data_IF_138314390118
#
_entry.id   IF_138314390118
#
_cell.length_a   1.000
_cell.length_b   1.000
_cell.length_c   1.000
_cell.angle_alpha   90.00
_cell.angle_beta   90.00
_cell.angle_gamma   90.00
#
_symmetry.space_group_name_H-M   'P 1'
#
loop_
_entity.id
_entity.type
_entity.pdbx_description
1 polymer ?
#
# COMPACT_ATOMS: atom_id res chain seq x y z
N UNK A 1 -9.84 -22.10 12.11
CA UNK A 1 -10.09 -21.92 10.87
C UNK A 1 -9.59 -20.02 10.39
N UNK A 2 -8.33 -19.79 9.79
CA UNK A 2 -7.71 -18.36 9.37
C UNK A 2 -8.18 -18.21 8.08
N UNK A 3 -9.25 -17.26 7.95
CA UNK A 3 -9.44 -17.14 6.29
C UNK A 3 -7.87 -16.28 5.83
N UNK A 4 -7.56 -16.93 4.91
CA UNK A 4 -6.56 -16.23 3.87
C UNK A 4 -7.33 -14.98 3.23
N UNK A 5 -6.98 -13.80 3.70
CA UNK A 5 -7.29 -12.54 2.89
C UNK A 5 -6.27 -12.67 1.97
N UNK A 6 -6.57 -12.60 0.54
CA UNK A 6 -6.63 -12.31 -0.85
C UNK A 6 -6.68 -10.59 -0.80
N UNK A 7 -5.35 -10.02 -0.87
CA UNK A 7 -5.28 -8.95 -1.12
C UNK A 7 -5.18 -8.70 -2.84
N UNK A 8 -6.92 -8.62 -2.93
CA UNK A 8 -6.92 -7.97 -4.63
C UNK A 8 -6.00 -6.60 -4.86
N UNK A 9 -4.84 -6.90 -5.44
CA UNK A 9 -4.77 -5.21 -5.86
C UNK A 9 -5.01 -4.64 -7.41
N UNK A 10 -6.20 -4.17 -7.07
CA UNK A 10 -6.89 -3.36 -8.68
C UNK A 10 -5.60 -2.32 -8.87
N UNK A 11 -5.10 -2.24 -10.56
CA UNK A 11 -4.57 -1.72 -11.85
C UNK A 11 -5.74 -0.54 -11.85
N UNK A 12 -5.21 0.62 -10.98
CA UNK A 12 -5.81 1.81 -11.50
C UNK A 12 -5.43 2.20 -13.13
N UNK A 13 -6.44 1.62 -14.16
CA UNK A 13 -5.96 2.15 -15.63
C UNK A 13 -5.66 3.55 -15.44
N UNK A 14 -4.13 4.44 -15.36
CA UNK A 14 -4.02 5.36 -15.68
C UNK A 14 -5.14 6.61 -16.42
N UNK A 15 -5.91 7.10 -16.50
CA UNK A 15 -7.08 7.57 -16.94
C UNK A 15 -6.32 8.15 -17.93
N UNK A 16 -6.66 7.93 -19.21
CA UNK A 16 -6.42 8.86 -20.43
C UNK A 16 -7.91 9.95 -20.09
N UNK A 17 -6.66 10.85 -19.60
CA UNK A 17 -7.65 12.41 -19.79
C UNK A 17 -7.13 12.64 -21.44
N UNK A 18 -8.38 12.93 -22.23
CA UNK A 18 -8.80 12.50 -23.63
C UNK A 18 -8.04 14.20 -23.18
N UNK A 19 -6.61 14.26 -24.04
CA UNK A 19 -6.02 15.74 -24.14
C UNK A 19 -6.67 16.37 -25.56
N UNK A 20 -7.34 17.85 -25.54
CA UNK A 20 -7.90 18.57 -26.37
C UNK A 20 -7.13 18.24 -27.74
N UNK A 21 -7.64 18.30 -28.64
CA UNK A 21 -6.85 17.61 -30.12
C UNK A 21 -5.72 18.82 -30.61
N UNK A 22 -5.70 19.70 -30.20
CA UNK A 22 -4.82 21.33 -30.46
C UNK A 22 -3.82 20.88 -29.66
N UNK A 23 -2.96 20.67 -28.83
CA UNK A 23 -1.52 20.97 -28.57
C UNK A 23 -0.68 19.97 -28.83
N UNK A 24 -0.09 20.63 -29.57
CA UNK A 24 1.41 19.73 -30.33
C UNK A 24 2.34 18.87 -29.44
N UNK A 25 2.89 17.67 -29.03
CA UNK A 25 4.00 17.10 -28.36
C UNK A 25 5.17 17.86 -28.05
N UNK A 26 4.77 18.89 -26.91
CA UNK A 26 6.30 19.39 -26.89
C UNK A 26 7.15 18.14 -26.08
N UNK A 27 8.21 17.12 -27.40
CA UNK A 27 8.91 16.53 -26.82
C UNK A 27 9.73 16.32 -25.56
N UNK A 28 9.54 16.20 -24.36
CA UNK A 28 9.94 15.45 -23.52
C UNK A 28 9.59 14.89 -21.90
N UNK A 29 10.04 13.65 -22.08
CA UNK A 29 10.11 12.43 -20.75
C UNK A 29 8.85 11.62 -20.78
N UNK A 30 9.20 11.18 -22.01
CA UNK A 30 8.58 9.64 -22.37
C UNK A 30 9.56 8.58 -22.37
N UNK A 31 10.63 8.65 -21.55
CA UNK A 31 11.96 7.70 -21.12
C UNK A 31 12.21 7.14 -19.75
N UNK A 32 11.19 7.75 -18.82
CA UNK A 32 11.38 7.05 -17.25
C UNK A 32 10.53 5.95 -17.05
N UNK A 33 9.74 5.67 -18.19
CA UNK A 33 8.66 4.48 -17.32
C UNK A 33 9.13 3.38 -18.27
N UNK A 34 10.01 2.77 -18.58
CA UNK A 34 10.59 1.67 -18.86
C UNK A 34 10.79 0.39 -18.15
N UNK A 35 11.79 1.60 -17.96
CA UNK A 35 12.82 0.46 -16.69
C UNK A 35 11.68 0.41 -15.57
N UNK A 36 11.01 0.88 -14.80
CA UNK A 36 10.18 0.62 -13.81
C UNK A 36 9.30 -0.31 -14.29
N UNK A 37 8.38 -0.22 -15.44
CA UNK A 37 7.62 -1.85 -15.98
C UNK A 37 8.50 -2.52 -16.26
N UNK A 38 9.27 -3.08 -16.40
CA UNK A 38 10.22 -4.12 -16.08
C UNK A 38 10.52 -4.87 -15.01
N UNK A 39 10.74 -4.03 -13.99
CA UNK A 39 11.38 -4.03 -12.61
C UNK A 39 9.42 -4.47 -11.51
N UNK A 40 8.54 -3.79 -12.12
CA UNK A 40 7.39 -4.28 -11.53
C UNK A 40 6.60 -5.91 -11.43
N UNK A 41 7.31 -6.69 -12.64
CA UNK A 41 7.01 -8.24 -12.59
C UNK A 41 7.95 -8.51 -11.61
N UNK A 42 8.87 -7.95 -11.35
CA UNK A 42 10.03 -8.77 -10.57
C UNK A 42 9.67 -8.53 -8.99
N UNK A 43 9.26 -7.30 -8.98
CA UNK A 43 8.71 -6.87 -7.84
C UNK A 43 7.54 -7.98 -7.14
N UNK A 44 6.95 -8.32 -7.82
CA UNK A 44 5.44 -9.33 -7.90
C UNK A 44 5.80 -10.59 -7.44
N UNK A 45 6.68 -11.10 -8.40
CA UNK A 45 7.57 -11.99 -8.17
C UNK A 45 8.13 -12.51 -7.13
N UNK A 46 9.35 -11.70 -6.86
CA UNK A 46 9.52 -11.82 -5.27
C UNK A 46 8.67 -12.06 -4.56
N UNK A 47 7.60 -11.01 -4.39
CA UNK A 47 6.20 -10.96 -3.41
C UNK A 47 5.98 -12.72 -2.85
N UNK A 48 6.32 -13.07 -3.99
CA UNK A 48 5.54 -14.61 -4.34
C UNK A 48 6.32 -15.60 -4.01
N UNK A 49 7.77 -15.86 -3.66
CA UNK A 49 8.76 -16.43 -3.93
C UNK A 49 9.30 -17.22 -2.20
N UNK A 50 9.52 -18.58 -2.20
CA UNK A 50 9.16 -18.96 -0.57
C UNK A 50 10.05 -18.38 0.37
N UNK A 51 11.18 -17.74 -0.46
CA UNK A 51 12.20 -16.59 0.06
C UNK A 51 11.87 -15.74 0.00
N UNK A 52 12.27 -14.85 1.13
CA UNK A 52 12.25 -12.95 0.65
C UNK A 52 10.97 -12.30 1.37
N UNK A 53 10.65 -11.05 1.28
CA UNK A 53 9.26 -10.40 1.59
C UNK A 53 7.74 -11.39 1.29
N UNK A 54 6.99 -10.70 1.93
CA UNK A 54 5.59 -11.01 1.59
C UNK A 54 5.03 -10.30 2.48
N UNK A 55 3.70 -10.14 1.95
CA UNK A 55 2.12 -9.33 2.25
C UNK A 55 1.53 -9.82 3.34
N UNK A 56 1.27 -9.37 4.24
CA UNK A 56 0.40 -9.68 5.82
C UNK A 56 -0.49 -8.47 6.05
N UNK A 57 -1.37 -9.05 6.51
CA UNK A 57 -2.33 -8.11 7.15
C UNK A 57 -2.12 -8.26 9.25
N UNK A 58 -1.63 -7.39 9.43
CA UNK A 58 -1.58 -6.81 10.70
C UNK A 58 -2.37 -6.47 11.68
N UNK A 59 -2.67 -6.96 12.91
CA UNK A 59 -3.97 -6.18 14.05
C UNK A 59 -3.10 -4.85 13.91
N UNK A 60 -4.22 -4.09 14.52
CA UNK A 60 -4.24 -2.69 14.42
C UNK A 60 -3.14 -2.33 16.12
N UNK A 61 -3.95 -3.44 16.88
CA UNK A 61 -2.85 -3.55 18.47
C UNK A 61 -1.37 -3.18 18.54
N UNK A 62 -1.38 -3.70 17.80
CA UNK A 62 -0.03 -3.93 17.19
C UNK A 62 0.90 -2.61 17.32
N UNK A 63 0.52 -1.37 16.75
CA UNK A 63 0.87 -0.21 16.38
C UNK A 63 0.40 0.78 17.23
N UNK A 64 -1.12 0.04 17.33
CA UNK A 64 -1.39 1.20 18.28
C UNK A 64 -2.22 1.37 19.63
N UNK A 65 -2.34 2.17 20.27
CA UNK A 65 -3.52 2.36 21.79
C UNK A 65 -4.94 2.70 21.12
N UNK A 66 -5.58 1.93 21.75
CA UNK A 66 -7.02 2.21 22.28
C UNK A 66 -7.62 3.75 21.66
N UNK A 67 -8.36 4.16 20.89
CA UNK A 67 -8.90 5.51 20.46
C UNK A 67 -7.74 6.17 20.47
N UNK A 68 -6.48 6.13 19.94
CA UNK A 68 -5.47 7.08 19.49
C UNK A 68 -5.89 7.16 18.28
N UNK A 69 -5.18 8.71 17.84
CA UNK A 69 -5.36 9.45 16.70
C UNK A 69 -3.78 9.93 16.29
N UNK A 70 -3.94 8.92 15.26
CA UNK A 70 -2.35 9.44 14.26
C UNK A 70 -2.65 9.34 13.31
N UNK A 71 -1.79 10.34 11.95
CA UNK A 71 -1.46 9.70 10.91
C UNK A 71 -0.99 8.70 10.63
N UNK A 72 -1.15 8.30 9.05
CA UNK A 72 -0.59 7.31 8.32
C UNK A 72 1.18 7.31 8.53
N UNK A 73 1.84 8.35 8.31
CA UNK A 73 3.06 8.35 8.67
C UNK A 73 3.57 7.96 9.65
N UNK A 74 3.26 8.22 11.08
CA UNK A 74 3.52 7.79 12.49
C UNK A 74 3.69 6.53 12.66
N UNK A 75 2.58 5.70 11.51
CA UNK A 75 1.76 4.31 11.63
C UNK A 75 3.29 3.78 11.13
N UNK A 76 3.21 4.31 9.73
CA UNK A 76 4.81 4.13 8.63
C UNK A 76 5.64 3.60 10.10
N UNK A 77 6.01 4.87 10.89
CA UNK A 77 7.20 4.76 11.75
C UNK A 77 7.38 3.41 12.74
N UNK A 78 6.29 3.55 13.73
CA UNK A 78 6.11 2.47 14.02
C UNK A 78 5.90 1.07 13.96
N UNK A 79 5.77 0.62 12.14
CA UNK A 79 5.95 -0.47 11.36
C UNK A 79 7.32 -0.96 11.31
N UNK A 80 8.03 0.34 11.18
CA UNK A 80 9.79 0.20 10.99
C UNK A 80 10.83 -0.36 12.20
N UNK A 81 10.25 -0.11 13.53
CA UNK A 81 10.36 -0.44 14.54
C UNK A 81 10.38 -2.08 14.81
N UNK A 82 9.49 -2.49 14.17
CA UNK A 82 9.12 -4.47 13.77
C UNK A 82 9.71 -4.72 12.33
N UNK A 83 10.55 -3.81 11.77
CA UNK A 83 11.34 -3.97 10.77
C UNK A 83 10.13 -4.61 9.50
N UNK A 84 9.02 -3.74 9.96
CA UNK A 84 7.95 -3.27 8.22
C UNK A 84 7.60 -2.25 7.66
N UNK A 85 6.84 -2.41 6.63
CA UNK A 85 6.88 -1.30 6.16
C UNK A 85 5.24 -1.68 6.07
N UNK A 86 4.56 -0.95 6.70
CA UNK A 86 3.37 0.13 6.88
C UNK A 86 2.80 0.17 5.05
N UNK A 87 2.01 -0.55 4.09
CA UNK A 87 1.73 0.14 2.73
C UNK A 87 0.22 0.08 2.72
N UNK A 88 -0.48 0.30 3.86
CA UNK A 88 -1.95 0.23 3.30
C UNK A 88 -2.73 0.03 4.80
N UNK A 89 -4.24 -0.06 4.89
CA UNK A 89 -4.51 -0.54 5.93
C UNK A 89 -6.02 -0.96 5.61
N UNK A 90 -7.19 -1.45 6.48
CA UNK A 90 -8.47 -2.05 5.86
C UNK A 90 -9.48 -0.97 7.23
N UNK A 91 -10.18 -0.31 7.39
CA UNK A 91 -11.24 -0.03 8.53
C UNK A 91 -12.12 -1.12 8.68
N UNK A 92 -11.93 -0.98 10.04
CA UNK A 92 -13.15 -2.09 10.68
C UNK A 92 -14.53 -2.47 9.97
N UNK A 93 -15.25 -1.26 9.03
CA UNK A 93 -16.45 -1.20 8.62
C UNK A 93 -16.43 -0.74 6.86
N UNK A 94 -14.85 -1.12 6.48
CA UNK A 94 -14.35 -0.80 5.19
C UNK A 94 -14.27 -2.51 4.60
N UNK A 95 -15.43 -2.76 3.47
CA UNK A 95 -15.00 -3.83 2.73
C UNK A 95 -13.94 -4.17 2.22
N UNK A 96 -13.35 -2.82 1.45
CA UNK A 96 -12.03 -2.80 0.92
C UNK A 96 -10.77 -2.57 1.39
N UNK A 97 -9.42 -3.05 1.46
CA UNK A 97 -8.16 -1.99 2.14
C UNK A 97 -8.20 -0.92 0.72
N UNK A 98 -7.38 -0.04 1.58
CA UNK A 98 -6.55 1.47 1.18
C UNK A 98 -4.89 1.25 0.82
N UNK A 99 -4.54 0.64 -0.49
CA UNK A 99 -3.44 1.14 -0.54
C UNK A 99 -2.45 2.17 -0.94
N UNK A 100 -1.10 2.54 -0.13
CA UNK A 100 -1.04 3.71 -0.23
C UNK A 100 -1.65 4.78 -0.16
N UNK A 101 -2.58 5.17 0.78
CA UNK A 101 -3.93 6.01 1.17
C UNK A 101 -2.98 7.45 0.43
N UNK A 102 -3.99 8.19 0.06
CA UNK A 102 -3.65 9.96 -0.58
C UNK A 102 -3.34 10.70 0.33
N UNK A 103 -3.89 10.88 1.74
CA UNK A 103 -3.69 11.65 2.40
C UNK A 103 -3.10 10.78 3.81
N UNK A 104 -1.86 10.95 3.75
CA UNK A 104 -0.78 10.16 4.78
C UNK A 104 -0.71 11.22 6.20
N UNK A 105 -0.95 12.32 5.78
CA UNK A 105 -0.95 13.31 6.54
C UNK A 105 -2.38 13.58 7.90
N UNK A 106 -2.87 13.38 6.88
CA UNK A 106 -4.37 13.68 7.94
C UNK A 106 -4.45 12.25 9.10
N UNK A 107 -4.66 13.03 10.31
CA UNK A 107 -5.31 12.35 11.65
C UNK A 107 -5.90 12.08 11.70
N UNK A 108 -6.22 10.48 12.05
CA UNK A 108 -7.69 9.73 12.28
C UNK A 108 -7.50 8.83 13.26
N UNK A 109 -8.49 9.05 14.42
CA UNK A 109 -9.04 7.90 15.11
C UNK A 109 -8.54 6.44 14.50
N UNK A 110 -8.32 5.57 15.20
CA UNK A 110 -7.95 4.24 15.04
C UNK A 110 -8.70 3.21 15.39
N UNK A 111 -8.82 1.98 15.35
CA UNK A 111 -9.77 0.99 16.40
C UNK A 111 -8.95 -0.16 16.03
N UNK A 112 -9.24 -0.87 17.09
CA UNK A 112 -8.18 -2.32 17.10
C UNK A 112 -8.95 -3.06 16.20
N UNK A 113 -10.37 -2.80 15.65
CA UNK A 113 -11.13 -3.52 14.90
C UNK A 113 -10.34 -3.33 13.17
N UNK A 114 -9.42 -2.09 13.05
CA UNK A 114 -8.47 -1.81 12.08
C UNK A 114 -7.59 -2.56 11.68
N UNK A 115 -7.21 -2.71 10.66
CA UNK A 115 -5.83 -3.81 10.20
C UNK A 115 -4.84 -3.56 9.36
N UNK A 116 -3.48 -3.25 9.30
CA UNK A 116 -2.56 -2.31 8.44
C UNK A 116 -2.33 -3.93 7.55
N UNK A 117 -1.74 -3.39 6.47
CA UNK A 117 -1.11 -4.31 5.42
C UNK A 117 0.04 -3.53 5.15
N UNK A 118 1.12 -4.53 5.52
CA UNK A 118 2.81 -4.65 5.51
C UNK A 118 3.21 -5.67 4.71
N UNK A 119 4.35 -5.08 4.41
CA UNK A 119 5.11 -5.89 3.66
C UNK A 119 6.65 -5.81 4.63
N UNK A 120 6.66 -7.47 5.11
CA UNK A 120 7.71 -7.93 5.92
C UNK A 120 8.77 -8.91 5.56
N UNK A 121 9.51 -9.58 5.77
CA UNK A 121 10.13 -10.22 5.86
C UNK A 121 9.51 -11.95 6.09
N UNK A 122 9.48 -12.82 5.35
CA UNK A 122 9.13 -14.31 6.14
C UNK A 122 9.68 -14.73 7.14
N UNK A 123 8.77 -15.08 8.19
CA UNK A 123 9.60 -15.89 9.58
C UNK A 123 10.32 -17.89 8.97
#
# INVERSE_FOLDING_TARGET
MQKNSTVVVYRRELARTEMPENEEPHKGTRERDSELCCLLPFIFDTLGREQGNEMQIRSSDLYLSEEEELNFYEIILRGRHRKEIVIGYRLADAERAVINPPAKDARRKWSYKDVFIVITVKD
#
